data_IF_640248899206
#
_entry.id   IF_640248899206
#
_cell.length_a   1.000
_cell.length_b   1.000
_cell.length_c   1.000
_cell.angle_alpha   90.00
_cell.angle_beta   90.00
_cell.angle_gamma   90.00
#
_symmetry.space_group_name_H-M   'P 1'
#
loop_
_entity.id
_entity.type
_entity.pdbx_description
1 polymer ?
#
# COMPACT_ATOMS: atom_id res chain seq x y z
N UNK A 1 3.03 -3.44 1.10
CA UNK A 1 2.35 -2.01 1.63
C UNK A 1 3.89 -0.96 0.57
N UNK A 2 4.81 -1.01 1.21
CA UNK A 2 6.25 -0.29 0.82
C UNK A 2 6.33 -0.30 -0.72
N UNK A 3 6.46 -1.48 -1.09
CA UNK A 3 7.27 -1.47 -2.95
C UNK A 3 5.98 -1.00 -3.76
N UNK A 4 4.51 -0.91 -3.81
CA UNK A 4 3.64 -0.78 -4.10
C UNK A 4 3.57 0.79 -4.04
N UNK A 5 3.64 0.73 -2.67
CA UNK A 5 3.46 2.50 -2.89
C UNK A 5 4.75 3.03 -3.57
N UNK A 6 5.70 2.96 -3.73
CA UNK A 6 7.41 3.24 -4.47
C UNK A 6 6.90 3.36 -6.18
N UNK A 7 6.70 2.10 -6.36
CA UNK A 7 6.19 2.05 -7.80
C UNK A 7 5.12 2.94 -8.33
N UNK A 8 4.38 3.17 -7.24
CA UNK A 8 2.84 4.29 -7.76
C UNK A 8 3.63 5.71 -7.77
N UNK A 9 4.45 5.86 -6.90
CA UNK A 9 5.18 6.86 -6.94
C UNK A 9 4.55 7.64 -5.64
N UNK A 10 4.26 7.28 -4.56
CA UNK A 10 3.74 7.71 -3.19
C UNK A 10 5.32 7.94 -2.68
N UNK A 11 5.45 8.69 -1.72
CA UNK A 11 6.07 9.25 -1.19
C UNK A 11 6.27 8.50 0.43
N UNK A 12 7.66 8.08 0.84
CA UNK A 12 7.72 6.92 1.59
C UNK A 12 8.01 8.28 2.52
N UNK A 13 7.89 8.15 3.79
CA UNK A 13 8.08 8.91 4.89
C UNK A 13 8.70 8.01 5.79
N UNK A 14 8.23 6.95 6.30
CA UNK A 14 8.83 5.94 7.18
C UNK A 14 8.51 4.57 7.48
N UNK A 15 8.87 3.60 7.92
CA UNK A 15 7.97 1.90 8.10
C UNK A 15 8.56 1.84 9.44
N UNK A 16 7.93 1.02 9.81
CA UNK A 16 8.04 0.36 11.32
C UNK A 16 8.25 -1.21 11.11
N UNK A 17 8.97 -2.16 11.54
CA UNK A 17 8.54 -3.54 11.63
C UNK A 17 8.48 -3.99 13.24
N UNK A 18 8.16 -3.11 14.50
CA UNK A 18 7.88 -3.41 15.23
C UNK A 18 6.56 -4.56 15.37
N UNK A 19 6.67 -5.37 16.27
CA UNK A 19 5.51 -6.41 16.15
C UNK A 19 4.18 -5.62 16.89
N UNK A 20 3.22 -5.97 15.93
CA UNK A 20 2.24 -5.42 16.47
C UNK A 20 1.85 -3.78 15.99
N UNK A 21 3.04 -3.74 15.59
CA UNK A 21 2.64 -1.82 15.19
C UNK A 21 3.15 -1.74 13.87
N UNK A 22 3.18 -3.09 12.81
CA UNK A 22 4.14 -3.41 11.55
C UNK A 22 3.30 -2.35 10.25
N UNK A 23 3.82 -0.97 10.10
CA UNK A 23 3.17 0.23 9.48
C UNK A 23 4.22 0.70 8.28
N UNK A 24 3.62 1.33 7.42
CA UNK A 24 4.53 1.89 6.63
C UNK A 24 3.80 3.32 6.68
N UNK A 25 4.29 4.09 7.23
CA UNK A 25 3.88 5.62 6.77
C UNK A 25 4.11 6.27 5.62
N UNK A 26 3.19 6.02 4.71
CA UNK A 26 3.44 6.78 3.36
C UNK A 26 2.85 8.41 3.08
N UNK A 27 2.62 8.70 4.30
CA UNK A 27 1.69 10.00 4.68
C UNK A 27 2.98 11.62 4.51
N UNK A 28 2.98 11.62 2.79
CA UNK A 28 3.33 12.87 2.49
C UNK A 28 2.60 13.99 3.26
N UNK A 29 2.81 15.43 3.55
CA UNK A 29 2.17 16.76 4.06
C UNK A 29 0.69 16.56 3.16
N UNK A 30 1.23 16.61 1.57
CA UNK A 30 0.09 16.70 0.35
C UNK A 30 -0.94 15.67 0.62
N UNK A 31 -0.52 14.29 1.18
CA UNK A 31 -1.55 13.45 1.26
C UNK A 31 -2.26 13.40 2.33
N UNK A 32 -1.66 14.33 3.35
CA UNK A 32 -1.88 14.83 4.72
C UNK A 32 -2.92 15.54 4.30
N UNK A 33 -2.72 16.40 3.43
CA UNK A 33 -3.99 17.89 2.86
C UNK A 33 -4.93 17.50 2.06
N UNK A 34 -4.71 16.20 1.48
CA UNK A 34 -5.77 15.63 0.93
C UNK A 34 -6.34 15.16 1.52
N UNK A 35 -6.32 13.72 2.56
CA UNK A 35 -6.93 13.16 3.77
C UNK A 35 -7.79 14.04 4.76
N UNK A 36 -7.25 15.06 4.96
CA UNK A 36 -8.03 16.38 6.10
C UNK A 36 -8.66 17.13 4.95
N UNK A 37 -8.39 17.72 3.41
CA UNK A 37 -9.30 18.35 2.69
C UNK A 37 -10.77 17.75 2.09
N UNK A 38 -10.81 16.08 2.88
CA UNK A 38 -11.73 15.62 2.70
C UNK A 38 -12.28 15.54 1.14
N UNK A 39 -11.35 15.49 0.04
CA UNK A 39 -11.50 14.99 -1.27
C UNK A 39 -10.56 14.37 -2.05
N UNK A 40 -10.82 13.14 -1.60
CA UNK A 40 -9.63 12.58 -2.91
C UNK A 40 -10.38 12.33 -4.15
N UNK A 41 -10.12 12.62 -5.25
CA UNK A 41 -10.70 12.45 -6.21
C UNK A 41 -10.41 10.79 -6.95
N UNK A 42 -10.94 10.60 -7.74
CA UNK A 42 -10.65 9.01 -8.50
C UNK A 42 -9.41 8.26 -8.41
N UNK A 43 -8.59 9.33 -9.14
CA UNK A 43 -7.44 8.93 -9.56
C UNK A 43 -6.16 8.60 -7.95
N UNK A 44 -6.08 9.38 -7.63
CA UNK A 44 -6.10 9.45 -6.03
C UNK A 44 -6.29 7.93 -5.13
N UNK A 45 -7.80 8.06 -5.12
CA UNK A 45 -8.78 7.09 -4.38
C UNK A 45 -8.10 6.04 -4.97
N UNK A 46 -8.22 5.23 -6.23
CA UNK A 46 -7.24 3.96 -6.99
C UNK A 46 -5.75 3.70 -6.58
N UNK A 47 -5.15 4.82 -6.17
CA UNK A 47 -3.77 4.77 -6.16
C UNK A 47 -4.05 4.30 -4.17
N UNK A 48 -4.06 5.23 -3.65
CA UNK A 48 -4.29 4.46 -2.24
C UNK A 48 -4.91 3.39 -2.52
N UNK A 49 -5.93 2.96 -2.55
CA UNK A 49 -6.54 1.57 -2.79
C UNK A 49 -5.83 0.51 -2.77
N UNK A 50 -5.09 0.80 -4.05
CA UNK A 50 -4.33 -0.25 -4.41
C UNK A 50 -2.75 -0.51 -3.10
N UNK A 51 -2.90 0.33 -2.82
CA UNK A 51 -1.61 0.33 -1.41
C UNK A 51 -2.23 -0.33 -0.39
N UNK A 52 -3.13 0.21 -0.18
CA UNK A 52 -4.18 -0.37 1.06
C UNK A 52 -4.50 -1.62 0.95
N UNK A 53 -4.46 -2.05 -0.32
CA UNK A 53 -4.35 -3.78 -0.32
C UNK A 53 -3.69 -4.25 -0.65
N UNK A 54 -2.20 -3.94 -0.55
CA UNK A 54 -0.93 -4.86 -0.90
C UNK A 54 -0.66 -5.10 0.20
N UNK A 55 -0.83 -4.91 1.53
CA UNK A 55 -0.58 -6.08 2.49
C UNK A 55 -1.34 -7.48 2.15
N UNK A 56 -2.64 -7.31 2.28
CA UNK A 56 -3.37 -8.44 1.82
C UNK A 56 -3.09 -9.37 0.82
N UNK A 57 -2.87 -8.40 -0.76
CA UNK A 57 -2.06 -9.44 -1.55
C UNK A 57 -0.67 -9.87 -1.26
N UNK A 58 0.06 -9.43 -0.62
CA UNK A 58 1.51 -9.85 -0.29
C UNK A 58 1.27 -11.39 0.59
N UNK A 59 -0.28 -11.25 1.51
CA UNK A 59 -0.06 -11.75 2.43
C UNK A 59 -0.82 -13.36 1.48
N UNK A 60 -1.61 -13.39 0.78
CA UNK A 60 -2.51 -13.94 0.01
C UNK A 60 -1.67 -14.75 -1.23
N UNK A 61 -0.02 -13.88 -1.81
CA UNK A 61 0.66 -14.59 -2.41
C UNK A 61 1.16 -15.51 -1.26
N UNK A 62 1.84 -15.39 -0.19
CA UNK A 62 2.86 -16.33 0.64
C UNK A 62 2.23 -17.17 1.38
N UNK A 63 0.56 -16.97 1.99
CA UNK A 63 0.25 -17.99 2.57
C UNK A 63 -0.99 -18.52 1.90
N UNK A 64 -1.50 -19.85 2.25
CA UNK A 64 -2.62 -20.54 1.52
C UNK A 64 -4.06 -20.03 2.17
N UNK A 65 -3.33 -19.24 3.46
CA UNK A 65 -4.79 -18.62 4.66
C UNK A 65 -4.56 -17.28 5.05
N UNK A 66 -5.51 -16.48 4.44
CA UNK A 66 -5.33 -15.05 4.88
C UNK A 66 -5.42 -14.74 6.20
N UNK A 67 -4.84 -14.44 7.03
CA UNK A 67 -5.13 -14.27 8.29
C UNK A 67 -5.30 -12.50 8.95
N UNK A 68 -4.34 -12.04 8.16
CA UNK A 68 -4.38 -10.51 8.69
C UNK A 68 -4.76 -9.48 7.90
N UNK A 69 -6.90 -10.02 7.87
CA UNK A 69 -8.21 -8.98 7.05
C UNK A 69 -8.53 -7.63 7.41
N UNK A 70 -8.39 -7.57 8.77
CA UNK A 70 -9.14 -6.67 8.49
C UNK A 70 -7.89 -4.77 8.18
N UNK A 71 -7.26 -5.14 8.67
CA UNK A 71 -6.02 -3.84 9.53
C UNK A 71 -6.28 -2.74 7.66
N UNK A 72 -6.17 -3.57 6.86
CA UNK A 72 -6.02 -3.39 5.38
C UNK A 72 -7.26 -2.76 4.83
N UNK A 73 -8.15 -3.42 5.19
CA UNK A 73 -9.71 -3.62 4.46
C UNK A 73 -10.49 -1.68 5.36
N UNK A 74 -9.86 -1.48 6.63
CA UNK A 74 -9.94 -1.16 7.44
C UNK A 74 -9.62 0.74 6.57
N UNK A 75 -8.61 0.04 6.57
CA UNK A 75 -7.42 1.44 5.82
C UNK A 75 -8.19 1.94 4.40
N UNK A 76 -8.93 1.03 3.73
CA UNK A 76 -9.21 0.96 2.18
C UNK A 76 -10.63 1.47 2.38
N UNK A 77 -11.74 1.43 3.55
CA UNK A 77 -12.61 2.37 3.73
C UNK A 77 -12.60 3.60 4.48
N UNK A 78 -11.24 3.61 5.23
CA UNK A 78 -10.90 4.98 5.26
C UNK A 78 -10.57 5.98 4.24
N UNK A 79 -10.42 5.51 2.83
CA UNK A 79 -10.14 6.18 1.64
C UNK A 79 -11.37 6.52 0.95
N UNK A 80 -12.27 4.90 0.56
CA UNK A 80 -13.70 5.11 0.43
C UNK A 80 -14.39 6.76 1.18
N UNK A 81 -14.25 6.56 2.47
CA UNK A 81 -15.37 7.54 3.40
C UNK A 81 -15.21 9.14 2.68
N UNK A 82 -13.31 9.26 2.30
CA UNK A 82 -13.26 10.77 1.99
C UNK A 82 -13.34 10.77 0.42
N UNK A 83 -13.55 10.17 -0.31
CA UNK A 83 -13.36 9.99 -1.84
C UNK A 83 -15.12 11.01 -2.56
N UNK A 84 -15.06 11.68 -3.34
CA UNK A 84 -15.88 12.24 -4.25
C UNK A 84 -15.87 12.43 -5.40
N UNK A 85 -16.71 11.95 -6.09
CA UNK A 85 -18.13 11.71 -5.20
C UNK A 85 -18.26 10.38 -4.42
N UNK A 86 -19.57 10.19 -3.42
CA UNK A 86 -19.53 8.98 -2.75
C UNK A 86 -19.31 7.63 -3.82
N UNK A 87 -18.53 6.45 -3.34
CA UNK A 87 -18.99 5.14 -4.29
C UNK A 87 -20.22 4.61 -3.82
N UNK A 88 -20.68 4.08 -5.24
CA UNK A 88 -21.98 3.15 -4.48
C UNK A 88 -21.54 1.66 -3.89
N UNK A 89 -22.40 0.80 -3.06
CA UNK A 89 -21.51 -0.54 -3.00
C UNK A 89 -20.85 -1.24 -3.55
N UNK A 90 -21.41 -1.28 -4.66
CA UNK A 90 -20.73 -2.17 -6.39
C UNK A 90 -19.78 -1.32 -6.79
N UNK A 91 -19.45 -0.03 -6.72
CA UNK A 91 -18.12 0.48 -6.88
C UNK A 91 -17.07 0.41 -5.65
N UNK A 92 -17.60 0.04 -4.52
CA UNK A 92 -16.57 -0.19 -3.57
C UNK A 92 -16.69 -1.44 -3.67
N UNK A 93 -16.91 -2.69 -3.80
CA UNK A 93 -16.50 -4.10 -4.23
C UNK A 93 -15.64 -4.03 -5.01
N UNK A 94 -16.20 -3.21 -6.43
CA UNK A 94 -15.12 -3.59 -7.35
C UNK A 94 -14.07 -2.73 -7.34
N UNK A 95 -13.99 -2.12 -6.72
CA UNK A 95 -12.74 -0.73 -6.33
C UNK A 95 -11.65 -2.07 -5.59
N UNK A 96 -12.31 -2.65 -4.27
CA UNK A 96 -11.35 -3.72 -3.25
C UNK A 96 -11.27 -4.68 -4.67
N UNK A 97 -11.69 -5.35 -5.41
CA UNK A 97 -11.07 -6.93 -5.72
C UNK A 97 -10.11 -6.11 -6.82
N UNK A 98 -10.50 -4.99 -7.47
CA UNK A 98 -9.42 -4.84 -8.35
C UNK A 98 -8.35 -4.37 -8.07
N UNK A 99 -7.98 -3.58 -6.62
CA UNK A 99 -7.06 -3.08 -6.10
C UNK A 99 -6.04 -4.43 -5.43
N UNK A 100 -6.89 -5.68 -4.79
CA UNK A 100 -6.13 -6.76 -4.46
C UNK A 100 -5.83 -6.95 -5.66
N UNK A 101 -5.99 -7.42 -6.74
CA UNK A 101 -5.63 -7.76 -7.67
C UNK A 101 -4.43 -7.42 -8.66
N UNK A 102 -4.70 -6.15 -8.37
CA UNK A 102 -3.39 -4.78 -9.45
C UNK A 102 -2.46 -5.19 -7.81
N UNK A 103 -2.44 -4.92 -6.80
CA UNK A 103 -1.14 -4.95 -5.91
C UNK A 103 -0.38 -6.43 -6.09
N UNK A 104 -1.23 -7.63 -6.06
CA UNK A 104 -0.74 -8.54 -6.31
C UNK A 104 0.21 -8.96 -7.60
N UNK A 105 -0.61 -8.89 -8.63
CA UNK A 105 0.22 -8.28 -10.28
C UNK A 105 1.55 -7.33 -9.76
N UNK A 106 1.40 -6.02 -8.91
CA UNK A 106 2.87 -5.39 -8.89
C UNK A 106 3.49 -6.13 -8.28
N UNK A 107 2.92 -7.10 -7.24
CA UNK A 107 4.64 -7.48 -6.27
C UNK A 107 4.91 -8.61 -7.04
N UNK A 108 3.67 -9.61 -7.75
CA UNK A 108 4.55 -10.82 -8.86
C UNK A 108 5.48 -10.52 -9.50
N UNK A 109 5.22 -9.09 -10.21
CA UNK A 109 6.08 -8.35 -11.12
C UNK A 109 7.29 -7.76 -11.28
N UNK A 110 7.26 -7.51 -9.59
CA UNK A 110 8.92 -7.03 -9.08
C UNK A 110 9.17 -7.71 -8.02
N UNK A 111 9.28 -9.05 -7.75
CA UNK A 111 9.62 -10.06 -6.93
C UNK A 111 10.94 -9.91 -6.48
N UNK A 112 11.47 -9.59 -7.43
CA UNK A 112 13.15 -9.06 -7.21
C UNK A 112 13.43 -7.96 -6.19
N UNK A 113 12.90 -7.22 -6.51
CA UNK A 113 12.25 -5.62 -5.81
C UNK A 113 12.19 -5.80 -4.30
N UNK A 114 10.79 -6.89 -4.23
CA UNK A 114 10.46 -6.52 -3.25
C UNK A 114 10.93 -7.42 -2.49
N UNK A 115 11.71 -8.38 -2.86
CA UNK A 115 13.06 -9.22 -1.93
C UNK A 115 13.90 -8.13 -1.58
N UNK A 116 14.70 -7.41 -2.53
CA UNK A 116 15.83 -6.86 -1.83
C UNK A 116 14.95 -5.81 -0.79
N UNK A 117 14.04 -5.00 -0.98
CA UNK A 117 13.26 -3.92 -0.01
C UNK A 117 13.05 -4.13 1.32
N UNK A 118 12.35 -6.45 1.57
CA UNK A 118 12.95 -7.08 2.43
C UNK A 118 13.88 -7.39 3.22
N UNK A 119 14.59 -7.69 2.58
CA UNK A 119 16.30 -7.80 3.06
C UNK A 119 16.40 -6.48 3.53
N UNK A 120 16.68 -5.25 3.10
CA UNK A 120 16.76 -4.13 3.54
C UNK A 120 16.46 -4.06 4.95
N UNK A 121 14.95 -4.10 4.67
CA UNK A 121 14.11 -3.63 5.71
C UNK A 121 14.06 -4.62 7.42
N UNK A 122 14.43 -5.91 7.00
CA UNK A 122 15.17 -6.98 7.69
C UNK A 122 16.09 -6.01 8.62
N UNK A 123 17.61 -5.60 7.77
CA UNK A 123 18.45 -5.19 8.54
C UNK A 123 18.34 -3.68 9.21
N UNK A 124 16.95 -3.24 8.96
CA UNK A 124 16.62 -2.03 10.06
C UNK A 124 17.00 -0.42 9.29
N UNK A 125 17.22 -0.99 8.23
CA UNK A 125 17.75 0.28 7.02
C UNK A 125 16.99 1.17 6.90
N UNK A 126 17.50 2.80 6.64
CA UNK A 126 16.73 3.49 6.91
C UNK A 126 15.79 4.03 5.66
N UNK A 127 15.33 4.56 5.48
CA UNK A 127 14.08 4.81 4.09
C UNK A 127 15.13 5.02 2.72
N UNK A 128 15.79 5.74 2.90
CA UNK A 128 16.93 6.17 1.88
C UNK A 128 17.31 4.78 1.51
N UNK A 129 18.05 4.00 2.14
CA UNK A 129 18.64 3.09 2.40
C UNK A 129 17.65 1.69 1.51
N UNK A 130 16.49 1.64 1.92
CA UNK A 130 15.48 0.99 1.13
C UNK A 130 15.43 1.38 -0.27
N UNK A 131 15.14 2.79 -0.22
CA UNK A 131 14.85 3.22 -1.74
C UNK A 131 16.04 2.94 -2.91
N UNK A 132 17.21 2.81 -2.27
CA UNK A 132 18.57 2.34 -2.97
C UNK A 132 18.61 0.91 -3.50
N UNK A 133 17.85 0.17 -2.17
CA UNK A 133 17.90 -1.64 -2.56
C UNK A 133 17.29 -1.71 -3.31
N UNK A 134 15.92 -0.98 -3.76
CA UNK A 134 14.81 -0.63 -4.73
C UNK A 134 15.16 -0.51 -6.15
N UNK A 135 16.57 0.57 -6.20
CA UNK A 135 16.97 1.19 -7.54
C UNK A 135 17.88 0.15 -8.20
N UNK A 136 18.73 -0.38 -6.96
CA UNK A 136 19.54 -1.51 -7.60
C UNK A 136 19.23 -2.89 -8.07
N UNK A 137 17.86 -2.82 -8.00
CA UNK A 137 17.19 -4.25 -7.93
C UNK A 137 16.03 -4.24 -8.95
N UNK A 138 16.01 -3.10 -9.35
CA UNK A 138 15.36 -2.31 -11.14
C UNK A 138 16.13 -2.74 -12.30
#
# INVERSE_FOLDING_TARGET
MYVVGYLLGLPILGYSLDIGKEHVNLIDEKLEKLIYSGQLDAKELDRLAVVAMAGLAAEGLKYDKVVGQSADLFTLQRFINRSQPKLSNDQQQNLTRWAVLFAGSLLKNNKVIHEALISAMSKKATVLECIQAIENAA
#
